data_IF_403405349849
#
_entry.id   IF_403405349849
#
_cell.length_a   1.000
_cell.length_b   1.000
_cell.length_c   1.000
_cell.angle_alpha   90.00
_cell.angle_beta   90.00
_cell.angle_gamma   90.00
#
_symmetry.space_group_name_H-M   'P 1'
#
loop_
_entity.id
_entity.type
_entity.pdbx_description
1 polymer ?
#
# COMPACT_ATOMS: atom_id res chain seq x y z
N UNK A 1 17.08 -13.45 -19.65
CA UNK A 1 15.13 -13.72 -19.46
C UNK A 1 14.62 -14.03 -18.42
N UNK A 2 14.93 -15.54 -17.98
CA UNK A 2 14.01 -15.78 -16.97
C UNK A 2 14.25 -15.23 -15.67
N UNK A 3 15.66 -14.84 -15.46
CA UNK A 3 15.36 -13.96 -13.65
C UNK A 3 14.86 -12.36 -14.13
N UNK A 4 15.32 -11.95 -14.76
CA UNK A 4 14.38 -10.91 -15.03
C UNK A 4 12.78 -10.74 -14.85
N UNK A 5 12.01 -11.92 -15.29
CA UNK A 5 10.61 -12.08 -14.94
C UNK A 5 10.59 -12.75 -14.20
N UNK A 6 11.27 -13.42 -13.13
CA UNK A 6 11.01 -13.99 -11.94
C UNK A 6 11.23 -12.67 -10.85
N UNK A 7 12.23 -11.44 -11.29
CA UNK A 7 12.18 -10.16 -10.63
C UNK A 7 10.87 -9.42 -10.16
N UNK A 8 10.10 -9.35 -11.59
CA UNK A 8 9.25 -8.11 -12.17
C UNK A 8 7.65 -9.02 -11.50
N UNK A 9 7.92 -10.40 -11.55
CA UNK A 9 6.53 -10.98 -10.79
C UNK A 9 7.07 -10.80 -9.31
N UNK A 10 7.77 -11.25 -8.67
CA UNK A 10 8.12 -10.96 -7.04
C UNK A 10 7.80 -9.05 -7.05
N UNK A 11 8.10 -8.76 -7.69
CA UNK A 11 7.78 -7.02 -7.56
C UNK A 11 6.02 -6.79 -7.35
N UNK A 12 5.35 -7.22 -8.78
CA UNK A 12 3.89 -7.34 -8.60
C UNK A 12 3.33 -7.74 -7.87
N UNK A 13 3.44 -9.44 -7.45
CA UNK A 13 3.20 -10.09 -6.50
C UNK A 13 3.21 -9.13 -5.06
N UNK A 14 4.34 -8.41 -4.65
CA UNK A 14 4.53 -8.02 -2.99
C UNK A 14 3.03 -6.71 -3.63
N UNK A 15 3.66 -5.87 -4.44
CA UNK A 15 2.33 -4.72 -4.03
C UNK A 15 1.05 -5.00 -4.33
N UNK A 16 0.48 -6.28 -4.99
CA UNK A 16 -0.81 -6.62 -4.85
C UNK A 16 -1.26 -7.04 -3.60
N UNK A 17 -0.40 -8.25 -2.51
CA UNK A 17 -0.33 -7.97 -1.50
C UNK A 17 -0.95 -6.99 -0.82
N UNK A 18 0.55 -5.75 -0.90
CA UNK A 18 0.31 -4.58 -0.08
C UNK A 18 -1.23 -3.84 -0.59
N UNK A 19 -1.83 -3.83 -1.52
CA UNK A 19 -2.92 -3.48 -1.99
C UNK A 19 -4.20 -4.21 -1.34
N UNK A 20 -4.12 -5.00 -1.84
CA UNK A 20 -5.17 -6.45 -1.05
C UNK A 20 -5.88 -6.02 -0.07
N UNK A 21 -4.56 -5.68 0.93
CA UNK A 21 -5.07 -5.70 2.39
C UNK A 21 -5.31 -4.39 2.34
N UNK A 22 -5.00 -3.19 1.65
CA UNK A 22 -5.03 -1.49 1.77
C UNK A 22 -6.19 -0.96 1.63
N UNK A 23 -7.17 -2.03 0.83
CA UNK A 23 -8.00 -1.32 0.04
C UNK A 23 -9.81 -1.48 1.17
N UNK A 24 -9.34 -2.95 1.89
CA UNK A 24 -10.42 -2.72 3.07
C UNK A 24 -10.29 -1.25 4.15
N UNK A 25 -9.19 -1.11 4.36
CA UNK A 25 -8.60 0.60 5.38
C UNK A 25 -9.64 1.29 4.46
N UNK A 26 -9.53 1.55 3.12
CA UNK A 26 -9.74 2.77 2.83
C UNK A 26 -11.58 2.26 2.62
N UNK A 27 -12.23 1.25 2.31
CA UNK A 27 -13.43 1.33 2.60
C UNK A 27 -13.98 1.35 3.86
N UNK A 28 -13.80 0.70 4.85
CA UNK A 28 -13.76 0.78 5.96
C UNK A 28 -13.90 2.29 6.28
N UNK A 29 -12.95 2.68 6.29
CA UNK A 29 -12.62 4.43 6.76
C UNK A 29 -13.96 5.01 6.15
N UNK A 30 -14.26 5.28 4.83
CA UNK A 30 -14.98 6.20 3.88
C UNK A 30 -16.40 5.65 4.38
N UNK A 31 -16.54 4.44 4.73
CA UNK A 31 -18.23 4.55 4.95
C UNK A 31 -18.25 5.01 6.47
N UNK A 32 -17.23 4.76 7.49
CA UNK A 32 -16.92 5.43 8.88
C UNK A 32 -17.12 6.61 9.02
N UNK A 33 -16.57 7.53 7.64
CA UNK A 33 -16.98 8.88 8.01
C UNK A 33 -18.52 9.38 7.30
N UNK A 34 -18.80 8.37 6.46
CA UNK A 34 -20.47 8.22 5.67
C UNK A 34 -21.16 8.38 7.13
N UNK A 35 -20.97 7.27 7.77
CA UNK A 35 -21.98 7.29 8.84
C UNK A 35 -21.65 8.61 10.02
N UNK A 36 -20.91 9.05 9.86
CA UNK A 36 -20.39 9.91 11.32
C UNK A 36 -21.32 11.61 10.45
N UNK A 37 -21.49 11.74 8.83
CA UNK A 37 -22.75 12.97 8.38
C UNK A 37 -24.18 11.96 8.41
N UNK A 38 -24.66 10.92 9.58
CA UNK A 38 -25.65 10.45 9.24
C UNK A 38 -26.28 9.85 8.15
N UNK A 39 -25.47 9.15 7.22
CA UNK A 39 -25.45 8.62 6.24
C UNK A 39 -25.80 6.91 6.58
N UNK A 40 -26.97 6.35 6.92
CA UNK A 40 -27.08 5.00 7.07
C UNK A 40 -26.23 3.68 6.26
N UNK A 41 -25.50 3.23 7.03
CA UNK A 41 -24.87 2.36 6.52
C UNK A 41 -25.58 1.06 7.16
N UNK A 42 -25.71 -0.01 6.36
CA UNK A 42 -25.96 -1.64 6.36
C UNK A 42 -24.82 -2.42 6.13
N UNK A 43 -24.90 -3.79 6.46
CA UNK A 43 -23.98 -4.73 6.07
C UNK A 43 -24.12 -5.14 4.52
N UNK A 44 -25.47 -4.51 3.82
CA UNK A 44 -25.39 -5.05 2.10
C UNK A 44 -24.17 -4.04 1.70
N UNK A 45 -23.56 -2.77 1.95
CA UNK A 45 -23.36 -1.72 2.10
C UNK A 45 -22.25 -1.95 1.97
N UNK A 46 -21.58 -2.37 3.27
CA UNK A 46 -20.17 -2.47 3.70
C UNK A 46 -20.04 -3.64 2.66
N UNK A 47 -20.49 -4.57 2.57
CA UNK A 47 -20.14 -5.65 1.10
C UNK A 47 -20.02 -5.35 -0.10
N UNK A 48 -20.71 -4.46 -0.49
CA UNK A 48 -20.75 -4.15 -1.46
C UNK A 48 -19.87 -2.84 -1.97
N UNK A 49 -19.00 -2.04 -1.13
CA UNK A 49 -18.27 -0.90 -1.09
C UNK A 49 -16.93 -1.92 -0.53
N UNK A 50 -16.50 -3.20 -0.41
CA UNK A 50 -15.87 -3.66 -0.11
C UNK A 50 -15.56 -4.52 -1.75
N UNK A 51 -16.38 -4.60 -2.19
CA UNK A 51 -16.48 -5.69 -3.39
C UNK A 51 -16.03 -4.63 -4.47
N UNK A 52 -16.69 -3.64 -4.98
CA UNK A 52 -16.28 -2.43 -5.83
C UNK A 52 -14.94 -1.99 -5.36
N UNK A 53 -14.77 -1.37 -4.23
CA UNK A 53 -13.28 -0.88 -3.83
C UNK A 53 -11.80 -2.23 -4.67
N UNK A 54 -12.71 -3.11 -4.05
CA UNK A 54 -11.50 -4.28 -4.91
C UNK A 54 -11.41 -4.41 -6.28
N UNK A 55 -12.08 -4.24 -7.51
CA UNK A 55 -12.62 -3.92 -8.34
C UNK A 55 -12.05 -3.00 -9.25
N UNK A 56 -12.51 -1.99 -8.69
CA UNK A 56 -12.19 -0.65 -9.36
C UNK A 56 -11.45 0.53 -8.77
N UNK A 57 -11.04 0.24 -7.58
CA UNK A 57 -10.11 1.12 -6.86
C UNK A 57 -8.88 0.19 -6.76
N UNK A 58 -8.66 -0.87 -6.50
CA UNK A 58 -7.51 -1.77 -6.57
C UNK A 58 -6.63 -1.36 -7.46
N UNK A 59 -6.75 -1.49 -9.09
CA UNK A 59 -5.81 -0.64 -9.87
C UNK A 59 -5.38 0.29 -10.17
N UNK A 60 -6.02 1.25 -9.41
CA UNK A 60 -5.54 2.69 -9.21
C UNK A 60 -4.21 2.63 -8.43
N UNK A 61 -4.86 1.89 -7.18
CA UNK A 61 -4.20 1.88 -5.97
C UNK A 61 -2.85 1.43 -5.89
N UNK A 62 -2.93 0.45 -6.73
CA UNK A 62 -2.08 -0.58 -7.88
C UNK A 62 -0.76 0.14 -8.22
N UNK A 63 -1.01 0.71 -9.30
CA UNK A 63 -0.69 1.99 -10.13
C UNK A 63 0.61 2.68 -9.42
N UNK A 64 -0.28 3.31 -8.31
CA UNK A 64 0.72 4.45 -7.17
C UNK A 64 1.62 3.57 -6.60
N UNK A 65 0.92 2.56 -5.80
CA UNK A 65 1.89 1.80 -4.81
C UNK A 65 3.14 1.19 -5.84
N UNK A 66 2.85 0.66 -7.04
CA UNK A 66 4.02 0.05 -8.07
C UNK A 66 5.07 1.51 -7.48
N UNK A 67 4.82 2.61 -8.34
CA UNK A 67 5.39 3.89 -8.63
C UNK A 67 6.42 4.24 -7.54
N UNK A 68 5.65 3.80 -5.80
CA UNK A 68 6.44 4.32 -4.84
C UNK A 68 7.17 3.31 -4.20
N UNK A 69 6.64 1.98 -4.58
CA UNK A 69 8.15 0.83 -4.20
C UNK A 69 9.03 0.61 -5.03
N UNK A 70 8.57 1.09 -6.40
CA UNK A 70 9.79 0.76 -7.57
C UNK A 70 11.27 1.77 -7.09
N UNK A 71 11.15 3.19 -6.98
CA UNK A 71 11.78 4.28 -6.08
C UNK A 71 12.12 3.58 -4.75
N UNK A 72 11.20 3.67 -3.95
CA UNK A 72 11.89 2.93 -2.54
C UNK A 72 12.87 0.96 -2.84
N UNK A 73 12.44 0.55 -3.84
CA UNK A 73 13.02 -0.95 -3.55
C UNK A 73 14.46 -0.78 -4.22
N UNK A 74 14.74 0.48 -5.42
CA UNK A 74 15.78 0.93 -5.76
C UNK A 74 17.17 1.73 -5.12
N UNK A 75 16.22 2.39 -4.04
CA UNK A 75 17.09 3.27 -3.19
C UNK A 75 17.23 2.02 -1.80
N UNK A 76 16.32 1.23 -1.70
CA UNK A 76 16.82 0.01 -0.45
C UNK A 76 17.79 -0.66 -0.79
N UNK A 77 18.31 -0.96 -2.65
CA UNK A 77 19.10 -1.63 -2.59
C UNK A 77 20.98 -0.64 -2.19
N UNK A 78 20.76 0.63 -2.52
CA UNK A 78 21.86 1.58 -2.25
C UNK A 78 21.75 1.64 -0.15
N UNK A 79 20.30 1.57 0.34
CA UNK A 79 20.81 1.48 1.17
C UNK A 79 21.72 0.64 2.05
N UNK A 80 21.21 -0.67 1.58
CA UNK A 80 21.98 -1.95 2.04
C UNK A 80 23.45 -1.60 2.03
N UNK A 81 24.29 -0.78 1.65
CA UNK A 81 25.46 -0.41 1.30
C UNK A 81 25.70 0.21 2.55
N UNK A 82 25.07 1.09 2.89
CA UNK A 82 25.43 1.63 4.19
C UNK A 82 25.02 1.61 5.56
N UNK A 83 23.55 0.47 5.35
CA UNK A 83 23.94 -0.46 6.86
C UNK A 83 23.66 -1.51 7.17
N UNK A 84 23.99 -1.92 8.45
CA UNK A 84 23.79 -3.44 8.55
C UNK A 84 22.72 -4.12 8.80
N UNK A 85 21.57 -3.65 8.35
CA UNK A 85 20.59 -4.03 9.15
C UNK A 85 20.17 -5.40 7.89
N UNK A 86 19.29 -6.59 8.41
CA UNK A 86 18.86 -7.18 8.02
C UNK A 86 17.82 -7.21 6.40
N UNK A 87 17.96 -7.66 5.36
CA UNK A 87 17.38 -7.26 3.90
C UNK A 87 16.52 -7.22 4.11
N UNK A 88 15.20 -8.05 4.36
CA UNK A 88 13.60 -8.08 4.55
C UNK A 88 13.10 -6.38 5.66
N UNK A 89 14.03 -6.11 6.80
CA UNK A 89 14.42 -5.07 7.42
C UNK A 89 13.90 -3.70 6.34
N UNK A 90 15.06 -3.57 5.88
CA UNK A 90 15.47 -2.54 4.84
C UNK A 90 13.77 -2.48 4.15
N UNK A 91 13.80 -3.59 3.16
CA UNK A 91 12.90 -3.06 2.30
C UNK A 91 11.21 -3.07 2.40
N UNK A 92 11.21 -3.87 3.60
CA UNK A 92 9.98 -3.46 4.00
C UNK A 92 10.09 -1.80 5.23
N UNK A 93 10.61 -1.27 5.96
CA UNK A 93 10.60 0.09 6.03
C UNK A 93 10.71 0.55 5.09
N UNK A 94 11.50 0.61 4.15
CA UNK A 94 11.22 1.61 3.15
C UNK A 94 10.03 1.43 1.95
N UNK A 95 9.43 -0.33 2.17
CA UNK A 95 8.07 0.28 1.27
C UNK A 95 6.74 0.57 2.59
N UNK A 96 7.06 0.84 3.69
CA UNK A 96 6.30 1.68 4.57
C UNK A 96 6.71 2.81 4.84
N UNK A 97 7.88 3.90 4.36
CA UNK A 97 8.17 4.85 4.01
C UNK A 97 7.83 5.29 2.89
N UNK A 98 7.42 4.54 1.75
CA UNK A 98 6.74 4.84 0.51
C UNK A 98 5.34 4.77 1.03
N UNK A 99 4.67 4.28 1.30
CA UNK A 99 2.99 4.23 1.41
C UNK A 99 3.23 5.50 2.15
N UNK A 100 3.63 5.85 3.57
CA UNK A 100 3.42 7.09 4.03
C UNK A 100 3.68 8.37 3.08
N UNK A 101 4.56 8.68 2.24
CA UNK A 101 4.78 9.20 1.21
C UNK A 101 3.73 9.29 0.35
N UNK A 102 3.00 8.45 -0.24
CA UNK A 102 2.20 8.19 -1.29
C UNK A 102 0.56 9.21 -0.41
N UNK A 103 0.59 7.89 0.93
CA UNK A 103 -0.73 8.52 1.66
C UNK A 103 -0.38 10.34 1.79
N UNK A 104 0.61 10.77 2.21
CA UNK A 104 0.68 12.61 2.80
C UNK A 104 0.65 13.21 1.05
N UNK A 105 1.37 12.83 -0.16
CA UNK A 105 1.39 13.11 -1.48
C UNK A 105 0.01 13.67 -1.96
N UNK A 106 -1.16 12.25 -1.67
CA UNK A 106 -2.07 11.98 -2.26
C UNK A 106 -2.95 13.23 -1.51
N UNK A 107 -2.68 13.82 -0.35
CA UNK A 107 -3.28 14.50 0.05
C UNK A 107 -2.83 16.25 -0.23
N UNK A 108 -1.49 16.45 -0.32
CA UNK A 108 -1.06 17.06 -0.45
C UNK A 108 -0.76 18.13 -1.56
N UNK A 109 -0.76 16.73 -2.96
CA UNK A 109 -1.01 17.21 -4.16
C UNK A 109 -2.85 17.82 -4.64
N UNK A 110 -3.45 17.25 -4.23
CA UNK A 110 -4.92 17.02 -4.51
C UNK A 110 -5.43 18.44 -3.44
N UNK A 111 -5.47 19.24 -3.03
CA UNK A 111 -5.83 20.47 -2.36
C UNK A 111 -6.43 19.83 -1.33
N UNK A 112 -6.17 19.06 -0.44
CA UNK A 112 -6.71 18.65 0.59
C UNK A 112 -7.29 17.25 0.52
N UNK A 113 -7.80 16.95 -0.75
CA UNK A 113 -8.99 16.31 -0.85
C UNK A 113 -8.25 14.44 -0.71
N UNK A 114 -9.37 14.09 0.28
CA UNK A 114 -8.56 12.35 0.89
C UNK A 114 -9.21 11.45 0.12
N UNK A 115 -8.47 11.31 -0.93
CA UNK A 115 -9.22 10.31 -2.01
C UNK A 115 -9.07 8.71 -0.82
N UNK A 116 -7.68 8.51 -0.86
CA UNK A 116 -7.37 7.11 -0.56
C UNK A 116 -8.00 7.79 1.00
N UNK A 117 -9.76 7.74 1.50
CA UNK A 117 -10.46 7.29 2.67
C UNK A 117 -9.19 7.14 3.90
N UNK A 118 -8.35 6.04 3.80
CA UNK A 118 -7.65 5.35 5.06
C UNK A 118 -7.28 6.35 5.64
N UNK A 119 -6.53 7.68 5.27
CA UNK A 119 -5.62 8.87 5.36
C UNK A 119 -7.04 9.95 6.25
N UNK A 120 -8.15 9.49 6.65
CA UNK A 120 -9.21 10.51 7.62
C UNK A 120 -8.93 10.06 9.24
N UNK A 121 -8.41 9.35 9.35
CA UNK A 121 -7.54 8.27 10.55
C UNK A 121 -6.73 7.74 11.02
N UNK A 122 -5.98 8.10 12.01
CA UNK A 122 -4.82 7.87 12.02
C UNK A 122 -5.06 5.98 12.19
N UNK A 123 -5.47 5.38 12.69
CA UNK A 123 -5.86 4.00 12.61
C UNK A 123 -5.90 3.49 11.08
N UNK A 124 -6.21 4.04 10.02
CA UNK A 124 -6.40 3.53 8.55
C UNK A 124 -5.10 4.42 7.90
N UNK A 125 -4.21 5.12 8.55
CA UNK A 125 -2.99 5.80 7.74
C UNK A 125 -2.08 4.62 8.45
N UNK A 126 -1.93 4.16 9.93
CA UNK A 126 -0.96 3.12 10.16
C UNK A 126 -1.07 1.61 9.67
N UNK A 127 -2.41 1.47 9.20
CA UNK A 127 -2.60 0.24 8.44
C UNK A 127 -2.08 0.19 7.33
N UNK A 128 -2.15 0.98 6.59
CA UNK A 128 -1.29 1.48 5.03
C UNK A 128 -0.32 0.92 5.03
N UNK A 129 0.38 1.73 6.01
CA UNK A 129 1.41 1.87 6.90
C UNK A 129 2.50 0.44 6.71
N UNK A 130 1.35 -0.61 7.64
CA UNK A 130 2.39 -1.39 7.89
C UNK A 130 1.82 -2.90 6.85
N UNK A 131 0.70 -2.48 5.79
CA UNK A 131 0.65 -3.05 4.35
C UNK A 131 1.67 -3.18 3.63
N UNK A 132 2.26 -1.40 3.65
CA UNK A 132 3.38 -1.23 2.98
C UNK A 132 4.54 -1.65 3.05
N UNK A 133 4.95 -2.21 4.53
CA UNK A 133 6.17 -2.98 5.26
C UNK A 133 5.68 -4.35 5.14
N UNK A 134 4.72 -4.66 4.61
CA UNK A 134 4.33 -5.88 4.41
C UNK A 134 4.93 -6.06 3.23
N UNK A 135 4.21 -5.46 2.13
CA UNK A 135 5.12 -5.44 0.56
C UNK A 135 6.62 -5.72 0.38
N UNK A 136 7.18 -4.89 1.07
CA UNK A 136 8.73 -4.78 1.26
C UNK A 136 9.14 -5.91 1.74
N UNK A 137 8.87 -6.18 2.53
CA UNK A 137 9.07 -7.36 3.72
C UNK A 137 9.19 -8.72 2.50
N UNK A 138 7.93 -8.73 1.86
CA UNK A 138 7.43 -10.38 0.84
C UNK A 138 8.28 -10.11 -0.40
N UNK A 139 8.62 -8.60 -1.05
CA UNK A 139 9.96 -8.80 -1.84
C UNK A 139 10.95 -9.17 -1.44
N UNK A 140 11.63 -9.03 -0.38
CA UNK A 140 12.56 -9.10 -0.18
C UNK A 140 13.13 -10.36 0.55
N UNK A 141 11.95 -11.41 1.07
CA UNK A 141 11.92 -12.53 1.62
C UNK A 141 12.16 -13.43 0.17
N UNK A 142 11.17 -13.21 -1.15
CA UNK A 142 11.41 -14.05 -2.27
C UNK A 142 12.51 -13.51 -3.18
N UNK A 143 13.23 -11.99 -3.20
CA UNK A 143 14.13 -11.89 -3.72
C UNK A 143 15.56 -12.68 -3.16
N UNK A 144 15.80 -12.84 -2.01
CA UNK A 144 16.62 -14.44 -1.52
C UNK A 144 16.80 -15.54 -1.82
N UNK A 145 15.64 -15.88 -2.69
CA UNK A 145 15.72 -17.04 -3.38
C UNK A 145 15.80 -17.14 -5.22
N UNK A 146 16.67 -15.81 -5.32
CA UNK A 146 17.09 -15.72 -6.85
C UNK A 146 18.50 -16.12 -6.08
#
# INVERSE_FOLDING_TARGET
MLIGVKLISIFLFSTLVSVFFSVPITSISYLYWLSSINIPINLEVIVDSLIHDWIYFSPVLFIIYSIGFLIAFLSSKLLLLLVSWEKKIVYGVSGACAVAAILYFSVALLFETQIIAGNRYTLGWMFHIIFGFSGGYIFASFLKKI
#
